data_IF_363754832424
#
_entry.id   IF_363754832424
#
_cell.length_a   1.000
_cell.length_b   1.000
_cell.length_c   1.000
_cell.angle_alpha   90.00
_cell.angle_beta   90.00
_cell.angle_gamma   90.00
#
_symmetry.space_group_name_H-M   'P 1'
#
loop_
_entity.id
_entity.type
_entity.pdbx_description
1 polymer ?
#
# COMPACT_ATOMS: atom_id res chain seq x y z
N UNK A 1 1.96 5.02 -15.23
CA UNK A 1 3.35 3.93 -14.51
C UNK A 1 2.24 2.87 -14.55
N UNK A 2 2.84 1.70 -15.30
CA UNK A 2 2.70 -0.10 -15.06
C UNK A 2 3.47 -0.84 -14.29
N UNK A 3 3.21 -1.88 -13.93
CA UNK A 3 3.59 -2.94 -13.17
C UNK A 3 3.16 -4.25 -13.90
N UNK A 4 4.65 -5.04 -14.35
CA UNK A 4 4.86 -5.96 -15.44
C UNK A 4 5.26 -7.18 -14.59
N UNK A 5 3.93 -8.43 -14.49
CA UNK A 5 4.53 -9.39 -14.05
C UNK A 5 4.64 -10.04 -15.31
N UNK A 6 6.18 -11.17 -15.40
CA UNK A 6 6.45 -12.01 -16.34
C UNK A 6 6.48 -12.97 -16.36
N UNK A 7 5.86 -13.97 -17.06
CA UNK A 7 6.14 -15.67 -16.43
C UNK A 7 6.74 -16.22 -15.41
N UNK A 8 5.76 -15.39 -14.36
CA UNK A 8 5.98 -15.54 -12.87
C UNK A 8 5.87 -17.14 -12.16
N UNK A 9 6.15 -17.97 -11.76
CA UNK A 9 6.25 -19.25 -11.53
C UNK A 9 7.22 -19.50 -10.06
N UNK A 10 6.16 -19.95 -8.97
CA UNK A 10 6.64 -20.12 -7.59
C UNK A 10 6.32 -21.55 -7.07
N UNK A 11 6.44 -22.05 -6.48
CA UNK A 11 5.91 -23.38 -5.79
C UNK A 11 6.23 -23.22 -4.21
N UNK A 12 5.78 -24.11 -3.40
CA UNK A 12 5.68 -24.30 -2.01
C UNK A 12 5.13 -25.62 -1.73
N UNK A 13 6.69 -26.30 -1.02
CA UNK A 13 6.57 -27.76 -0.61
C UNK A 13 5.94 -28.69 -2.12
N UNK A 14 6.75 -28.57 -2.77
CA UNK A 14 6.08 -29.51 -3.83
C UNK A 14 4.61 -28.98 -4.92
N UNK A 15 4.00 -28.06 -4.58
CA UNK A 15 2.78 -27.80 -5.22
C UNK A 15 3.11 -26.24 -5.49
N UNK A 16 2.84 -25.88 -6.93
CA UNK A 16 2.85 -25.05 -7.71
C UNK A 16 1.70 -24.12 -7.54
N UNK A 17 2.03 -22.56 -6.95
CA UNK A 17 1.46 -21.49 -6.75
C UNK A 17 1.29 -21.00 -8.06
N UNK A 18 1.83 -20.52 -8.82
CA UNK A 18 1.67 -19.65 -9.74
C UNK A 18 2.81 -20.67 -10.84
N UNK A 19 2.51 -21.00 -12.21
CA UNK A 19 2.90 -21.43 -13.18
C UNK A 19 3.00 -20.62 -14.57
N UNK A 20 3.46 -19.98 -14.69
CA UNK A 20 3.40 -19.06 -16.03
C UNK A 20 2.83 -17.50 -15.84
N UNK A 21 2.93 -16.92 -14.75
CA UNK A 21 1.66 -15.94 -14.44
C UNK A 21 2.14 -14.94 -15.35
N UNK A 22 1.52 -14.21 -16.28
CA UNK A 22 1.63 -12.78 -16.23
C UNK A 22 0.63 -12.33 -16.13
N UNK A 23 0.81 -10.76 -15.91
CA UNK A 23 -0.06 -9.59 -15.76
C UNK A 23 0.64 -8.63 -15.78
N UNK A 24 -0.29 -7.48 -16.00
CA UNK A 24 -0.16 -6.04 -16.89
C UNK A 24 -1.27 -4.80 -15.21
N UNK A 25 -0.50 -4.23 -14.17
CA UNK A 25 -1.18 -3.94 -13.75
C UNK A 25 -1.22 -1.77 -13.96
N UNK A 26 -2.14 -1.39 -14.43
CA UNK A 26 -1.48 0.22 -14.84
C UNK A 26 -2.31 0.86 -13.58
N UNK A 27 -1.44 2.13 -13.29
CA UNK A 27 -2.01 3.39 -12.38
C UNK A 27 -3.74 3.39 -12.19
N UNK A 28 -3.78 3.46 -11.34
CA UNK A 28 -4.99 3.77 -10.85
C UNK A 28 -5.82 2.48 -10.95
N UNK A 29 -5.17 1.52 -11.55
CA UNK A 29 -5.82 0.02 -10.97
C UNK A 29 -5.85 -0.35 -9.58
N UNK A 30 -7.01 -0.44 -8.93
CA UNK A 30 -7.35 -1.35 -7.59
C UNK A 30 -8.21 -2.62 -8.24
N UNK A 31 -6.97 -3.58 -8.13
CA UNK A 31 -6.77 -4.94 -8.27
C UNK A 31 -7.25 -5.53 -6.65
N UNK A 32 -8.30 -6.30 -6.29
CA UNK A 32 -8.57 -7.33 -5.58
C UNK A 32 -8.26 -8.75 -5.83
N UNK A 33 -7.23 -9.31 -5.08
CA UNK A 33 -6.80 -10.71 -5.36
C UNK A 33 -7.24 -11.67 -4.17
N UNK A 34 -8.26 -12.70 -5.09
CA UNK A 34 -9.31 -13.10 -4.16
C UNK A 34 -8.85 -14.77 -4.77
N UNK A 35 -9.32 -15.72 -3.68
CA UNK A 35 -9.33 -17.24 -3.80
C UNK A 35 -9.42 -18.08 -2.60
N UNK A 36 -9.68 -19.15 -2.48
CA UNK A 36 -9.52 -20.03 -1.50
C UNK A 36 -8.15 -20.08 -0.23
N UNK A 37 -7.86 -20.40 0.83
CA UNK A 37 -6.98 -20.20 1.63
C UNK A 37 -5.42 -20.75 1.06
N UNK A 38 -4.20 -20.10 0.89
CA UNK A 38 -3.66 -21.08 0.43
C UNK A 38 -3.09 -20.85 -0.92
N UNK A 39 -3.71 -20.46 -1.85
CA UNK A 39 -3.98 -20.36 -3.29
C UNK A 39 -2.65 -19.29 -3.69
N UNK A 40 -2.16 -18.56 -2.74
CA UNK A 40 -1.10 -17.51 -2.99
C UNK A 40 -0.62 -16.45 -3.33
N UNK A 41 -2.48 -15.30 -2.36
CA UNK A 41 -2.61 -14.38 -2.73
C UNK A 41 -1.20 -13.41 -1.90
N UNK A 42 -1.10 -13.73 -0.30
CA UNK A 42 -0.22 -13.02 0.31
C UNK A 42 1.15 -13.05 -0.39
N UNK A 43 1.24 -14.60 -0.91
CA UNK A 43 2.99 -14.52 -1.69
C UNK A 43 2.88 -13.71 -2.83
N UNK A 44 1.78 -13.42 -3.25
CA UNK A 44 1.63 -12.72 -4.64
C UNK A 44 1.74 -10.67 -4.18
N UNK A 45 1.75 -10.63 -3.32
CA UNK A 45 2.12 -9.96 -2.20
C UNK A 45 3.52 -8.92 -2.10
N UNK A 46 3.62 -10.11 -1.62
CA UNK A 46 5.21 -9.79 -0.69
C UNK A 46 6.03 -9.98 -2.15
N UNK A 47 5.87 -10.76 -3.35
CA UNK A 47 6.61 -10.49 -4.28
C UNK A 47 6.96 -9.38 -5.00
N UNK A 48 5.61 -8.61 -5.19
CA UNK A 48 5.47 -7.48 -5.64
C UNK A 48 5.96 -6.11 -4.71
N UNK A 49 5.91 -7.00 -3.64
CA UNK A 49 6.89 -5.92 -2.41
C UNK A 49 8.31 -5.92 -2.28
N UNK A 50 9.05 -7.38 -3.42
CA UNK A 50 10.48 -7.60 -3.01
C UNK A 50 10.70 -8.36 -2.10
N UNK A 51 9.87 -8.41 -1.02
CA UNK A 51 9.76 -8.89 0.22
C UNK A 51 10.22 -10.69 -0.18
N UNK A 52 9.93 -11.20 -0.97
CA UNK A 52 10.01 -12.82 -1.61
C UNK A 52 10.25 -12.85 -2.95
N UNK A 53 11.36 -13.80 -3.26
CA UNK A 53 11.53 -13.66 -4.75
C UNK A 53 10.96 -14.91 -5.37
N UNK A 54 10.32 -14.91 -6.51
CA UNK A 54 9.90 -15.77 -7.67
C UNK A 54 11.04 -16.95 -8.12
N UNK A 55 10.42 -18.35 -7.93
CA UNK A 55 11.57 -19.14 -8.44
C UNK A 55 11.81 -18.96 -9.79
N UNK A 56 10.94 -18.67 -11.25
CA UNK A 56 11.08 -18.24 -12.21
C UNK A 56 10.42 -17.30 -12.82
N UNK A 57 10.49 -16.23 -14.39
CA UNK A 57 9.73 -15.11 -14.32
C UNK A 57 10.69 -14.00 -13.26
N UNK A 58 9.56 -12.16 -13.54
CA UNK A 58 10.03 -11.62 -13.11
C UNK A 58 8.74 -10.63 -12.89
N UNK A 59 9.59 -9.56 -11.68
CA UNK A 59 8.38 -8.90 -11.70
C UNK A 59 9.12 -7.33 -12.29
N UNK A 60 8.40 -6.53 -13.04
CA UNK A 60 9.03 -5.26 -13.77
C UNK A 60 8.62 -4.10 -13.08
N UNK A 61 9.08 -3.42 -12.09
CA UNK A 61 8.73 -1.82 -11.36
C UNK A 61 9.32 -0.85 -12.30
N UNK A 62 8.23 0.45 -12.44
CA UNK A 62 9.00 1.56 -13.01
C UNK A 62 10.49 2.15 -11.84
N UNK A 63 11.28 2.68 -12.44
CA UNK A 63 12.16 3.03 -11.93
C UNK A 63 11.48 4.34 -10.76
N UNK A 64 12.43 4.40 -9.67
CA UNK A 64 11.87 5.28 -8.93
C UNK A 64 10.62 5.11 -8.09
N UNK A 65 9.78 4.41 -8.65
CA UNK A 65 8.62 3.50 -8.05
C UNK A 65 8.43 3.47 -6.34
N UNK A 66 7.64 4.11 -5.51
CA UNK A 66 7.72 3.68 -4.30
C UNK A 66 6.54 3.32 -4.51
N UNK A 67 6.85 1.92 -3.41
CA UNK A 67 6.09 0.58 -2.79
C UNK A 67 5.16 0.74 -1.70
N UNK A 68 4.12 1.11 -1.41
CA UNK A 68 3.82 0.68 -0.35
C UNK A 68 3.18 -0.37 0.39
N UNK A 69 3.75 -1.21 1.33
CA UNK A 69 3.75 -2.69 2.32
C UNK A 69 3.69 -2.28 3.16
N UNK A 70 2.75 -3.34 3.99
CA UNK A 70 2.91 -3.43 5.31
C UNK A 70 3.59 -4.70 5.90
N UNK A 71 4.84 -4.02 6.82
CA UNK A 71 5.61 -5.30 7.18
C UNK A 71 5.32 -5.91 8.63
N UNK A 72 5.67 -7.22 8.27
CA UNK A 72 5.03 -8.25 9.44
C UNK A 72 5.88 -7.97 10.95
N UNK A 73 7.23 -7.84 11.02
CA UNK A 73 7.45 -6.86 12.17
C UNK A 73 7.89 -5.66 12.12
N UNK A 74 8.13 -5.54 13.49
CA UNK A 74 8.54 -4.26 13.86
C UNK A 74 10.06 -4.34 14.27
N UNK A 75 10.58 -3.59 13.83
CA UNK A 75 11.93 -3.29 14.62
C UNK A 75 11.94 -2.87 16.15
N UNK A 76 12.82 -4.01 16.68
CA UNK A 76 12.80 -3.53 17.97
C UNK A 76 13.38 -2.13 18.86
N UNK A 77 14.31 -1.50 17.65
CA UNK A 77 15.11 -0.48 17.62
C UNK A 77 13.86 0.97 17.95
N UNK A 78 12.91 0.80 16.97
CA UNK A 78 11.50 1.68 17.38
C UNK A 78 10.33 1.25 18.13
N UNK A 79 10.45 0.90 18.69
CA UNK A 79 9.54 0.53 19.84
C UNK A 79 8.94 1.23 20.88
N UNK A 80 10.45 1.99 21.31
CA UNK A 80 10.54 3.43 22.46
C UNK A 80 10.20 4.41 21.14
N UNK A 81 10.06 4.86 20.44
CA UNK A 81 9.82 6.16 19.88
C UNK A 81 8.18 6.00 19.75
N UNK A 82 7.45 7.46 19.51
CA UNK A 82 6.76 7.87 20.04
C UNK A 82 5.68 7.69 18.54
N UNK A 83 4.33 7.37 18.57
CA UNK A 83 3.74 6.60 17.44
C UNK A 83 4.00 7.83 16.40
N UNK A 84 3.14 9.53 16.62
CA UNK A 84 3.55 10.12 15.59
C UNK A 84 5.09 10.48 14.94
N UNK A 85 5.83 10.39 16.01
CA UNK A 85 7.06 10.86 15.53
C UNK A 85 7.74 9.60 14.52
N UNK A 86 7.27 8.41 14.86
CA UNK A 86 7.62 6.81 13.81
C UNK A 86 7.01 6.91 12.40
N UNK A 87 5.59 7.86 12.70
CA UNK A 87 4.85 8.21 11.30
C UNK A 87 5.23 9.01 10.62
N UNK A 88 5.84 9.99 11.16
CA UNK A 88 6.42 11.26 10.35
C UNK A 88 7.63 11.04 9.99
N UNK A 89 8.58 10.05 10.39
CA UNK A 89 9.52 9.61 9.85
C UNK A 89 9.81 9.34 8.58
N UNK A 90 8.90 8.81 8.30
CA UNK A 90 8.21 8.42 6.95
C UNK A 90 8.44 9.22 5.81
N UNK A 91 8.13 10.36 6.38
CA UNK A 91 8.39 11.75 5.57
C UNK A 91 9.44 12.65 5.12
N UNK A 92 9.36 13.09 3.92
CA UNK A 92 10.77 13.76 3.41
C UNK A 92 11.16 14.60 4.92
N UNK A 93 12.55 14.64 5.39
CA UNK A 93 12.84 15.79 6.71
C UNK A 93 12.66 17.49 5.82
N UNK A 94 11.91 18.09 6.37
CA UNK A 94 11.47 19.64 5.85
C UNK A 94 12.48 20.46 6.81
N UNK A 95 12.91 19.62 7.88
CA UNK A 95 14.23 20.84 8.65
C UNK A 95 14.93 20.91 7.56
N UNK A 96 15.88 20.32 7.05
CA UNK A 96 16.88 20.18 6.36
C UNK A 96 16.85 20.92 4.67
N UNK A 97 15.08 20.47 3.93
CA UNK A 97 14.93 21.64 2.86
C UNK A 97 15.05 22.99 3.81
N UNK A 98 14.31 23.03 4.86
CA UNK A 98 14.05 24.39 5.14
C UNK A 98 15.79 25.17 5.50
N UNK A 99 16.77 24.32 5.85
CA UNK A 99 17.71 25.15 6.34
C UNK A 99 18.71 24.71 5.21
N UNK A 100 18.30 24.03 4.04
CA UNK A 100 19.08 24.33 2.76
C UNK A 100 18.91 26.00 1.86
N UNK A 101 17.58 26.08 2.13
CA UNK A 101 16.72 27.01 1.68
C UNK A 101 17.05 28.51 2.60
N UNK A 102 17.38 28.70 3.52
CA UNK A 102 17.86 29.79 4.18
C UNK A 102 19.39 30.00 3.96
N UNK A 103 20.30 28.42 3.95
CA UNK A 103 21.69 29.12 3.33
C UNK A 103 21.57 29.73 1.85
N UNK A 104 20.54 29.43 1.07
CA UNK A 104 20.74 29.51 -0.34
C UNK A 104 20.16 30.84 -0.31
N UNK A 105 19.41 31.01 0.49
CA UNK A 105 18.60 33.13 0.65
C UNK A 105 19.95 33.98 1.10
N UNK A 106 20.52 33.56 2.16
CA UNK A 106 21.41 34.00 2.74
C UNK A 106 22.59 34.20 1.79
N UNK A 107 23.37 33.27 1.14
CA UNK A 107 24.58 33.01 0.32
C UNK A 107 24.38 33.96 -1.35
N UNK A 108 22.53 34.39 -1.57
CA UNK A 108 21.87 34.56 -2.81
C UNK A 108 22.59 33.94 -3.82
N UNK A 109 22.23 32.96 -3.61
CA UNK A 109 22.84 31.96 -4.50
C UNK A 109 21.36 31.74 -5.52
N UNK A 110 20.84 32.14 -6.51
CA UNK A 110 19.65 32.06 -7.35
C UNK A 110 19.55 30.80 -7.91
N UNK A 111 20.67 30.21 -8.18
CA UNK A 111 20.38 28.45 -9.08
C UNK A 111 19.85 27.68 -7.64
N UNK A 112 21.06 27.68 -6.73
CA UNK A 112 20.24 27.00 -5.37
C UNK A 112 18.89 27.37 -5.15
N UNK A 113 18.23 28.15 -4.77
CA UNK A 113 16.81 28.88 -4.75
C UNK A 113 15.83 28.41 -5.81
N UNK A 114 16.26 28.21 -7.03
CA UNK A 114 15.54 27.58 -7.79
C UNK A 114 15.19 26.13 -8.15
N UNK A 115 16.41 25.65 -7.78
CA UNK A 115 16.10 23.89 -7.77
C UNK A 115 15.79 23.83 -6.34
N UNK A 116 15.45 24.37 -5.63
CA UNK A 116 14.47 24.28 -4.09
C UNK A 116 13.49 24.18 -4.21
N UNK A 117 13.30 25.16 -5.01
CA UNK A 117 11.60 26.18 -5.29
C UNK A 117 10.84 25.17 -6.24
N UNK A 118 11.69 24.30 -7.22
CA UNK A 118 11.42 22.99 -7.49
C UNK A 118 11.18 21.79 -6.92
N UNK A 119 12.01 21.94 -6.13
CA UNK A 119 11.68 20.90 -4.90
C UNK A 119 10.82 20.77 -4.35
N UNK A 120 10.22 22.27 -3.25
CA UNK A 120 9.51 22.53 -2.67
C UNK A 120 7.96 22.04 -3.40
N UNK A 121 7.86 22.70 -4.69
CA UNK A 121 6.71 22.41 -5.25
C UNK A 121 6.51 20.31 -5.33
N UNK A 122 7.46 19.83 -5.75
CA UNK A 122 7.25 18.36 -5.67
C UNK A 122 7.17 17.74 -4.46
N UNK A 123 7.89 18.29 -3.52
CA UNK A 123 7.49 17.82 -2.33
C UNK A 123 5.71 17.98 -1.64
N UNK A 124 5.59 19.35 -2.22
CA UNK A 124 4.04 19.96 -1.59
C UNK A 124 2.82 18.96 -2.37
N UNK A 125 3.52 18.65 -3.74
CA UNK A 125 2.61 18.03 -4.04
C UNK A 125 2.09 16.53 -4.24
N UNK A 126 3.11 15.85 -3.76
CA UNK A 126 3.15 14.77 -2.69
C UNK A 126 3.00 14.53 -1.29
N UNK A 127 3.42 15.07 -0.68
CA UNK A 127 2.86 15.46 1.10
C UNK A 127 1.95 16.14 1.29
N UNK A 128 1.61 17.45 0.33
CA UNK A 128 1.02 18.34 0.70
C UNK A 128 1.91 19.71 1.42
N UNK A 129 1.30 20.88 2.03
CA UNK A 129 2.25 21.60 2.76
C UNK A 129 2.43 21.68 4.11
N UNK A 130 2.00 20.70 5.05
CA UNK A 130 1.73 20.70 5.75
C UNK A 130 1.82 18.93 6.17
N UNK A 131 3.47 18.41 5.90
CA UNK A 131 3.06 16.83 6.41
C UNK A 131 2.68 16.13 7.63
N UNK A 132 3.34 16.84 8.35
CA UNK A 132 2.93 16.22 9.67
C UNK A 132 1.39 16.22 9.89
N UNK A 133 0.11 17.11 9.46
CA UNK A 133 -0.80 17.32 9.38
C UNK A 133 -1.19 15.95 8.71
N UNK A 134 -0.44 15.86 7.70
CA UNK A 134 -1.07 14.36 6.98
C UNK A 134 -1.20 13.13 7.32
N UNK A 135 -0.10 12.92 8.36
CA UNK A 135 -0.26 11.79 9.33
C UNK A 135 -0.58 11.66 10.64
N UNK A 136 -1.34 12.97 10.93
CA UNK A 136 -2.24 13.31 11.90
C UNK A 136 -3.58 12.84 11.60
N UNK A 137 -4.26 13.50 10.57
CA UNK A 137 -5.35 12.63 9.82
C UNK A 137 -5.64 11.50 9.30
N UNK A 138 -4.13 10.65 8.99
CA UNK A 138 -4.21 8.94 8.55
C UNK A 138 -4.53 8.66 10.21
N UNK A 139 -3.70 9.16 11.47
CA UNK A 139 -3.93 8.25 12.48
C UNK A 139 -5.56 9.15 13.27
N UNK A 140 -5.93 9.95 12.66
CA UNK A 140 -7.72 9.54 13.56
C UNK A 140 -8.68 9.36 12.96
N UNK A 141 -7.92 8.69 11.31
CA UNK A 141 -8.78 8.22 10.46
C UNK A 141 -8.98 6.71 10.92
N UNK A 142 -7.94 6.59 11.23
CA UNK A 142 -7.34 4.88 11.65
C UNK A 142 -7.44 4.62 13.17
N UNK A 143 -8.83 5.49 14.23
CA UNK A 143 -9.39 5.55 14.85
C UNK A 143 -7.83 5.98 16.31
N UNK A 144 -7.10 6.74 16.19
CA UNK A 144 -6.09 6.89 16.70
C UNK A 144 -6.50 8.18 17.81
N UNK A 145 -7.01 8.69 18.99
CA UNK A 145 -7.35 9.98 19.42
C UNK A 145 -5.69 10.31 20.10
N UNK A 146 -5.84 11.56 20.18
CA UNK A 146 -4.61 12.67 20.52
C UNK A 146 -3.69 11.81 21.31
N UNK A 147 -4.44 11.98 21.91
CA UNK A 147 -3.30 10.94 23.42
C UNK A 147 -2.75 9.92 23.40
N UNK A 148 -2.80 8.98 22.73
CA UNK A 148 -1.79 8.00 21.80
C UNK A 148 -0.76 8.23 21.05
N UNK A 149 -1.09 9.16 20.30
CA UNK A 149 0.13 9.67 19.20
C UNK A 149 1.51 10.28 19.72
N UNK A 150 1.53 10.04 21.31
CA UNK A 150 2.87 10.22 22.11
C UNK A 150 3.17 9.40 23.23
N UNK A 151 2.37 8.58 22.90
CA UNK A 151 2.82 7.06 23.25
C UNK A 151 4.23 6.50 22.58
N UNK A 152 4.72 6.13 23.19
CA UNK A 152 6.18 5.13 22.69
C UNK A 152 5.11 3.59 22.04
N UNK A 153 5.72 3.04 20.76
CA UNK A 153 4.72 1.81 20.28
C UNK A 153 4.52 0.34 21.35
N UNK A 154 5.59 0.33 21.89
CA UNK A 154 5.68 -0.44 22.69
C UNK A 154 4.30 -0.62 23.83
N UNK A 155 3.55 0.57 23.96
CA UNK A 155 2.48 0.59 24.80
C UNK A 155 1.21 0.16 23.82
N UNK A 156 1.51 0.30 22.42
CA UNK A 156 0.47 -0.18 21.68
C UNK A 156 -0.38 -1.76 21.95
N UNK A 157 -1.12 -2.08 22.27
CA UNK A 157 -1.93 -2.80 21.91
C UNK A 157 -0.94 -3.79 20.11
N UNK A 158 -1.36 -5.45 20.45
CA UNK A 158 -1.07 -5.72 19.16
C UNK A 158 -2.05 -5.30 17.71
N UNK A 159 -3.25 -4.77 18.15
CA UNK A 159 -3.95 -4.48 16.85
C UNK A 159 -3.64 -3.16 16.88
N UNK A 160 -3.49 -2.37 17.95
CA UNK A 160 -3.25 -0.38 17.63
C UNK A 160 -1.70 -0.36 17.10
N UNK A 161 -0.63 -2.32 17.16
CA UNK A 161 0.45 -1.66 16.07
C UNK A 161 0.43 -1.69 14.96
N UNK A 162 -0.32 -2.94 14.51
CA UNK A 162 -0.84 -3.21 13.17
C UNK A 162 -1.37 -2.16 12.21
N UNK A 163 -2.62 -1.31 13.29
CA UNK A 163 -2.82 -0.03 12.96
C UNK A 163 -2.01 0.85 12.33
N UNK A 164 -1.37 1.02 13.47
CA UNK A 164 -0.12 1.73 12.77
C UNK A 164 1.03 1.82 12.24
N UNK A 165 1.10 0.44 11.61
CA UNK A 165 2.32 0.15 10.45
C UNK A 165 1.08 0.88 9.41
N UNK A 166 -0.16 0.11 9.23
CA UNK A 166 -0.99 0.71 7.92
C UNK A 166 -0.73 1.97 7.64
N UNK A 167 -0.72 2.66 9.07
CA UNK A 167 -1.03 4.37 9.15
C UNK A 167 0.48 4.89 8.49
N UNK A 168 1.47 4.18 8.96
CA UNK A 168 2.74 4.58 8.12
C UNK A 168 2.78 4.56 6.47
N UNK A 169 2.15 3.25 6.19
CA UNK A 169 2.35 3.47 4.78
C UNK A 169 1.13 4.22 3.76
N UNK A 170 0.25 4.42 4.35
CA UNK A 170 -0.65 5.42 3.80
C UNK A 170 0.02 6.58 4.13
N UNK A 171 0.66 7.10 4.78
CA UNK A 171 1.20 8.72 4.89
C UNK A 171 2.84 8.41 3.76
N UNK A 172 3.36 7.51 3.74
CA UNK A 172 4.51 7.81 3.15
C UNK A 172 4.18 7.95 1.55
N UNK A 173 2.69 7.65 1.01
CA UNK A 173 2.50 8.80 -0.57
C UNK A 173 2.98 7.78 -1.46
N UNK A 174 3.04 5.98 -1.43
CA UNK A 174 3.48 5.13 -1.95
C UNK A 174 2.93 5.43 -4.02
N UNK A 175 3.74 5.26 -4.74
CA UNK A 175 2.79 4.81 -5.60
C UNK A 175 2.26 3.71 -6.38
N UNK A 176 2.68 2.36 -5.25
CA UNK A 176 1.90 1.16 -5.53
C UNK A 176 1.58 0.79 -3.89
N UNK A 177 0.63 0.95 -3.84
CA UNK A 177 0.00 0.38 -2.55
C UNK A 177 -0.74 -1.14 -2.60
N UNK A 178 0.73 -2.04 -1.58
CA UNK A 178 0.27 -3.37 -1.58
C UNK A 178 -0.50 -3.63 -0.43
N UNK A 179 -2.08 -4.46 0.01
CA UNK A 179 -2.62 -4.39 0.98
C UNK A 179 -2.73 -5.86 1.24
N UNK A 180 -2.34 -6.86 2.36
CA UNK A 180 -3.15 -7.98 2.98
C UNK A 180 -3.82 -7.85 4.29
N UNK A 181 -4.82 -7.70 4.23
CA UNK A 181 -6.16 -7.80 4.89
C UNK A 181 -6.02 -6.38 5.52
N UNK A 182 -6.18 -5.42 5.24
CA UNK A 182 -6.39 -4.01 6.03
C UNK A 182 -7.34 -3.66 6.61
N UNK A 183 -8.46 -4.37 6.05
CA UNK A 183 -9.63 -3.91 7.81
C UNK A 183 -9.52 -5.07 8.99
N UNK A 184 -8.36 -6.22 8.83
CA UNK A 184 -8.14 -6.29 10.36
C UNK A 184 -7.87 -5.80 11.35
N UNK A 185 -8.02 -5.70 12.56
CA UNK A 185 -7.86 -5.14 13.53
C UNK A 185 -8.80 -3.44 13.57
N UNK A 186 -9.31 -3.28 12.53
CA UNK A 186 -10.39 -2.00 12.25
C UNK A 186 -11.69 -2.18 13.08
N UNK A 187 -11.79 -1.29 13.49
CA UNK A 187 -13.44 -0.82 13.52
C UNK A 187 -14.08 -0.18 12.66
N UNK A 188 -15.70 -0.03 12.27
CA UNK A 188 -16.22 0.21 11.27
C UNK A 188 -16.06 1.45 10.68
N UNK A 189 -15.99 2.63 11.72
CA UNK A 189 -15.36 4.06 11.24
C UNK A 189 -14.19 4.08 10.73
N UNK A 190 -13.04 3.31 11.09
CA UNK A 190 -11.69 2.80 10.42
C UNK A 190 -11.93 2.63 8.91
N UNK A 191 -12.68 1.09 9.02
CA UNK A 191 -12.97 0.80 7.98
C UNK A 191 -13.55 1.74 7.15
N UNK A 192 -14.41 2.72 7.41
CA UNK A 192 -15.17 3.40 6.26
C UNK A 192 -14.28 4.55 5.74
N UNK A 193 -13.28 5.57 6.63
CA UNK A 193 -12.00 6.11 6.35
C UNK A 193 -11.31 5.43 5.53
N UNK A 194 -10.84 4.53 5.99
CA UNK A 194 -9.92 3.92 5.11
C UNK A 194 -10.43 3.49 3.89
N UNK A 195 -11.51 3.42 3.41
CA UNK A 195 -12.41 3.08 2.28
C UNK A 195 -12.57 4.42 1.03
N UNK A 196 -12.73 5.32 1.86
CA UNK A 196 -12.84 6.69 1.28
C UNK A 196 -11.36 7.26 0.85
N UNK A 197 -10.39 7.00 1.95
CA UNK A 197 -8.79 7.15 1.46
C UNK A 197 -8.36 6.70 0.06
N UNK A 198 -9.01 5.43 -0.04
CA UNK A 198 -8.77 4.37 -1.18
C UNK A 198 -9.11 4.50 -2.27
N UNK A 199 -10.39 5.01 -2.19
CA UNK A 199 -10.98 5.58 -3.34
C UNK A 199 -10.79 6.66 -4.29
N UNK A 200 -9.95 7.47 -3.31
CA UNK A 200 -9.10 8.71 -3.73
C UNK A 200 -8.17 8.84 -4.24
N UNK A 201 -7.48 7.69 -3.91
CA UNK A 201 -5.73 6.87 -4.07
C UNK A 201 -5.52 6.94 -5.65
N UNK A 202 -4.61 7.18 -6.43
CA UNK A 202 -4.27 7.67 -7.58
C UNK A 202 -3.41 6.42 -8.55
N UNK A 203 -2.47 5.93 -6.81
CA UNK A 203 -1.59 5.26 -7.68
C UNK A 203 -2.12 3.83 -8.01
N UNK A 204 -1.06 2.69 -8.32
CA UNK A 204 -2.05 1.15 -8.71
C UNK A 204 -2.23 0.82 -6.69
N UNK A 205 -3.41 0.06 -6.72
CA UNK A 205 -3.80 -0.81 -5.38
C UNK A 205 -3.81 -2.15 -6.15
N UNK A 206 -3.52 -3.27 -4.97
CA UNK A 206 -3.21 -4.61 -4.69
C UNK A 206 -3.87 -4.97 -3.54
N UNK A 207 -4.88 -5.62 -3.74
CA UNK A 207 -5.05 -5.98 -1.76
C UNK A 207 -6.12 -7.08 -2.13
N UNK A 208 -5.73 -7.80 -0.63
CA UNK A 208 -6.60 -9.14 -0.29
C UNK A 208 -7.33 -8.61 1.13
N UNK A 209 -9.16 -8.70 0.83
CA UNK A 209 -9.63 -8.84 1.61
C UNK A 209 -10.36 -9.96 1.91
N UNK A 210 -11.38 -10.23 2.59
CA UNK A 210 -12.56 -11.30 3.36
C UNK A 210 -13.62 -10.51 3.00
N UNK A 211 -14.39 -8.77 3.19
CA UNK A 211 -15.13 -8.49 3.38
C UNK A 211 -15.54 -8.11 2.26
N UNK A 212 -16.93 -8.78 1.53
CA UNK A 212 -17.18 -8.59 0.39
C UNK A 212 -17.38 -7.32 0.27
N UNK A 213 -18.11 -6.60 0.84
CA UNK A 213 -18.53 -5.13 0.97
C UNK A 213 -17.19 -4.46 0.81
N UNK A 214 -16.37 -4.39 1.52
CA UNK A 214 -15.21 -4.07 1.04
C UNK A 214 -14.54 -4.05 -0.36
N UNK A 215 -14.54 -5.63 -0.98
CA UNK A 215 -14.09 -5.83 -2.32
C UNK A 215 -14.68 -4.55 -3.12
N UNK A 216 -16.29 -4.51 -2.65
CA UNK A 216 -17.20 -4.12 -4.51
C UNK A 216 -16.96 -2.87 -4.10
N UNK A 217 -16.83 -2.43 -3.42
CA UNK A 217 -16.42 -0.67 -3.16
C UNK A 217 -14.97 -0.45 -3.68
N UNK A 218 -14.49 -0.88 -3.29
CA UNK A 218 -12.68 -0.60 -3.43
C UNK A 218 -12.73 -0.93 -4.91
N UNK A 219 -12.64 -2.45 -5.06
CA UNK A 219 -12.10 -3.47 -6.70
C UNK A 219 -12.57 -2.77 -7.71
N UNK A 220 -11.92 -2.38 -8.74
CA UNK A 220 -12.14 -2.12 -9.77
C UNK A 220 -11.58 -2.95 -11.22
N UNK A 221 -10.95 -4.27 -10.62
CA UNK A 221 -10.47 -5.66 -11.51
C UNK A 221 -10.34 -6.45 -10.35
N UNK A 222 -10.43 -7.84 -10.43
CA UNK A 222 -10.37 -9.17 -9.99
C UNK A 222 -9.66 -10.11 -10.65
N UNK A 223 -8.39 -10.08 -9.89
CA UNK A 223 -7.83 -11.01 -10.02
C UNK A 223 -7.83 -12.41 -9.18
N UNK A 224 -8.55 -13.65 -9.55
CA UNK A 224 -8.63 -15.20 -8.76
C UNK A 224 -7.83 -16.12 -9.09
N UNK A 225 -7.44 -16.58 -7.90
CA UNK A 225 -6.09 -17.04 -7.90
C UNK A 225 -6.50 -19.25 -7.61
N UNK A 226 -8.19 -19.38 -7.64
CA UNK A 226 -8.50 -20.66 -7.06
C UNK A 226 -8.76 -21.68 -8.09
N UNK A 227 -8.26 -21.08 -9.56
CA UNK A 227 -8.59 -22.40 -10.83
C UNK A 227 -7.60 -22.64 -11.10
N UNK A 228 -7.50 -23.53 -11.91
CA UNK A 228 -6.45 -23.89 -12.70
C UNK A 228 -4.99 -23.47 -13.21
N UNK A 229 -5.50 -22.11 -13.40
CA UNK A 229 -5.00 -21.06 -14.25
C UNK A 229 -5.70 -19.79 -13.19
N UNK A 230 -4.30 -18.49 -12.81
CA UNK A 230 -5.42 -17.12 -12.22
C UNK A 230 -5.94 -16.71 -13.53
N UNK A 231 -7.12 -16.35 -13.37
CA UNK A 231 -8.20 -15.28 -14.23
C UNK A 231 -8.18 -14.40 -13.91
N UNK A 232 -7.93 -13.27 -14.68
CA UNK A 232 -7.74 -11.38 -14.36
C UNK A 232 -9.23 -11.13 -15.07
N UNK A 233 -9.70 -10.15 -14.64
CA UNK A 233 -10.96 -9.59 -14.95
C UNK A 233 -11.24 -7.94 -14.89
N UNK A 234 -11.52 -7.40 -15.74
CA UNK A 234 -12.54 -5.50 -14.99
C UNK A 234 -13.60 -6.00 -15.08
N UNK A 235 -13.54 -6.23 -13.22
CA UNK A 235 -14.90 -6.25 -12.93
C UNK A 235 -14.98 -5.69 -11.41
N UNK A 236 -16.01 -5.54 -10.56
CA UNK A 236 -16.22 -5.71 -9.59
C UNK A 236 -15.95 -6.97 -8.80
N UNK A 237 -16.09 -7.72 -7.16
CA UNK A 237 -15.97 -8.58 -7.36
C UNK A 237 -17.29 -9.54 -7.33
N UNK A 238 -18.40 -9.03 -6.75
CA UNK A 238 -19.69 -9.12 -6.66
C UNK A 238 -20.20 -10.06 -8.41
N UNK A 239 -19.78 -8.96 -9.06
CA UNK A 239 -19.88 -9.08 -10.84
C UNK A 239 -18.83 -10.21 -11.65
N UNK A 240 -17.96 -10.53 -10.73
CA UNK A 240 -16.97 -11.20 -11.09
C UNK A 240 -17.58 -12.93 -10.83
N UNK A 241 -18.44 -12.99 -9.43
CA UNK A 241 -19.01 -14.26 -8.94
C UNK A 241 -20.24 -14.57 -9.42
N UNK A 242 -21.41 -13.42 -10.10
CA UNK A 242 -22.02 -13.49 -11.15
C UNK A 242 -21.51 -14.60 -12.55
N UNK A 243 -20.65 -13.84 -13.08
CA UNK A 243 -19.59 -14.86 -14.18
C UNK A 243 -19.10 -16.13 -14.16
N UNK A 244 -18.82 -16.43 -12.89
CA UNK A 244 -18.38 -17.32 -12.51
C UNK A 244 -19.34 -18.76 -12.62
N UNK A 245 -21.00 -18.24 -11.65
CA UNK A 245 -22.23 -19.24 -11.72
C UNK A 245 -22.48 -19.03 -12.99
N UNK A 246 -23.03 -18.13 -13.53
CA UNK A 246 -23.39 -18.66 -15.06
C UNK A 246 -22.42 -19.57 -15.79
N UNK A 247 -21.11 -19.30 -15.91
CA UNK A 247 -20.32 -19.95 -16.44
C UNK A 247 -19.88 -21.61 -16.41
N UNK A 248 -20.64 -21.74 -14.78
CA UNK A 248 -20.71 -23.12 -13.96
C UNK A 248 -21.94 -24.04 -14.83
N UNK A 249 -22.88 -22.73 -14.50
CA UNK A 249 -24.43 -23.71 -15.15
C UNK A 249 -24.43 -23.90 -16.55
N UNK A 250 -23.43 -23.64 -16.99
CA UNK A 250 -23.53 -23.63 -18.76
C UNK A 250 -22.25 -25.26 -19.04
N UNK A 251 -22.08 -25.71 -17.62
CA UNK A 251 -21.05 -26.96 -18.18
C UNK A 251 -21.68 -27.79 -17.73
#
# INVERSE_FOLDING_TARGET
MKITIQNLSKAFGGRDIFSDFSLDIDSGVRLCVCGPNGCGKSTLIRMLADADAPDSGRIIMPRGCRVGYVQQDLDEAVLDTPLLEWVVDVLPDWHDFWSAWEAAAASKDEAAIARLGARQAELEALYGYNPEHKAQAVLSGLGFDEGKWHLPIKQLSGGWRERAKLARVLVAGADVLLLDEPTNHLDIEAVEWLEDFLMDYKGALVFVAHDRVFMDRIGTHVLYLGGSKPVFRKATFSQFVELQEELEEQR
#
